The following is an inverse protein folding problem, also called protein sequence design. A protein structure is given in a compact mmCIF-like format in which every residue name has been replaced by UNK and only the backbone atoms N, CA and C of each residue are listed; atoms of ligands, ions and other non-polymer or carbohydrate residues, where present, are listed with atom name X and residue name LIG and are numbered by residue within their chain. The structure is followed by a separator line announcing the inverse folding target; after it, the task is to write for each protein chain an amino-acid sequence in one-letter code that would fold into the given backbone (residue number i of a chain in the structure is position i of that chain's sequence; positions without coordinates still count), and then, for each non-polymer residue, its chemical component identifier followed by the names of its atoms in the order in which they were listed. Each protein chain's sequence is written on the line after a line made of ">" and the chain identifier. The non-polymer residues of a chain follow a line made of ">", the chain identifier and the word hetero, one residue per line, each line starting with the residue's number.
data_IF_596262261995
#
_entry.id   IF_596262261995
#
_cell.length_a   1.000
_cell.length_b   1.000
_cell.length_c   1.000
_cell.angle_alpha   90.00
_cell.angle_beta   90.00
_cell.angle_gamma   90.00
#
_symmetry.space_group_name_H-M   'P 1'
#
loop_
_entity.id
_entity.type
_entity.pdbx_description
1 polymer ?
#
# COMPACT_ATOMS: atom_id res chain seq x y z
N UNK A 1 -33.07 4.12 23.11
CA UNK A 1 -32.35 4.74 21.41
C UNK A 1 -32.07 5.55 21.72
N UNK A 2 -30.40 5.62 21.64
CA UNK A 2 -29.35 7.13 21.93
C UNK A 2 -29.60 7.63 20.50
N UNK A 3 -29.62 9.02 20.47
CA UNK A 3 -29.53 9.93 19.60
C UNK A 3 -28.33 11.01 20.19
N UNK A 4 -28.01 11.54 19.20
CA UNK A 4 -26.44 12.59 19.23
C UNK A 4 -26.83 13.67 18.21
N UNK A 5 -26.97 15.04 18.47
CA UNK A 5 -26.55 16.16 18.18
C UNK A 5 -25.41 16.83 17.51
N UNK A 6 -25.16 16.99 16.33
CA UNK A 6 -23.80 17.72 16.44
C UNK A 6 -24.57 19.12 15.37
N UNK A 7 -23.97 19.90 15.55
CA UNK A 7 -24.24 21.36 14.79
C UNK A 7 -23.23 22.11 14.84
N UNK A 8 -22.74 23.24 13.70
CA UNK A 8 -21.75 24.05 13.49
C UNK A 8 -22.34 25.53 13.02
N UNK A 9 -22.09 26.16 13.65
CA UNK A 9 -22.26 27.73 12.61
C UNK A 9 -20.98 28.33 12.25
N UNK A 10 -21.35 29.00 11.82
CA UNK A 10 -20.40 30.12 10.42
C UNK A 10 -19.82 29.04 9.76
N UNK A 11 -19.93 28.15 8.76
CA UNK A 11 -19.32 27.51 7.79
C UNK A 11 -19.11 27.91 6.61
N UNK A 12 -17.50 28.41 6.43
CA UNK A 12 -17.12 29.33 5.25
C UNK A 12 -17.16 28.30 4.07
N UNK A 13 -17.52 28.61 3.19
CA UNK A 13 -17.84 28.37 1.98
C UNK A 13 -16.23 27.62 1.53
N UNK A 14 -15.98 26.78 1.23
CA UNK A 14 -14.74 26.33 0.43
C UNK A 14 -14.63 26.47 -1.21
N UNK A 15 -13.66 26.68 -1.11
CA UNK A 15 -13.19 27.00 -2.10
C UNK A 15 -12.12 26.22 -2.76
N UNK A 16 -12.21 24.98 -3.75
CA UNK A 16 -11.19 24.53 -4.38
C UNK A 16 -10.66 25.45 -5.12
N UNK A 17 -8.79 25.26 -4.97
CA UNK A 17 -8.08 25.84 -5.46
C UNK A 17 -6.95 25.05 -6.68
N UNK A 18 -6.38 24.89 -7.09
CA UNK A 18 -5.19 24.22 -7.90
C UNK A 18 -4.15 24.21 -7.63
N UNK A 19 -3.63 22.35 -7.17
CA UNK A 19 -3.02 22.19 -6.77
C UNK A 19 -2.79 22.18 -4.86
N UNK A 20 -4.44 22.59 -4.21
CA UNK A 20 -4.40 22.27 -2.81
C UNK A 20 -3.97 20.73 -2.10
N UNK A 21 -4.36 21.33 -0.97
CA UNK A 21 -4.09 19.39 -0.32
C UNK A 21 -5.90 18.73 -1.05
N UNK A 22 -5.60 17.32 -0.25
CA UNK A 22 -6.77 16.95 -0.75
C UNK A 22 -7.99 17.39 -0.29
N UNK A 23 -9.37 17.89 -0.79
CA UNK A 23 -10.71 18.19 0.04
C UNK A 23 -10.43 17.56 1.21
N UNK A 24 -10.32 16.16 1.66
CA UNK A 24 -10.97 15.41 2.84
C UNK A 24 -10.13 16.02 3.94
N UNK A 25 -8.84 16.59 3.53
CA UNK A 25 -7.86 17.18 4.45
C UNK A 25 -8.08 18.92 4.96
N UNK A 26 -8.55 19.43 4.23
CA UNK A 26 -9.12 20.92 4.01
C UNK A 26 -10.45 21.04 4.20
N UNK A 27 -11.78 20.29 3.92
CA UNK A 27 -12.96 21.14 4.57
C UNK A 27 -13.33 20.54 5.99
N UNK A 28 -14.23 20.71 6.56
CA UNK A 28 -14.79 20.74 7.51
C UNK A 28 -15.21 19.57 7.46
N UNK A 29 -15.11 18.55 8.95
CA UNK A 29 -15.55 17.17 8.74
C UNK A 29 -16.19 17.06 10.04
N UNK A 30 -17.07 15.80 10.01
CA UNK A 30 -17.35 14.87 11.26
C UNK A 30 -16.74 13.65 11.40
N UNK A 31 -15.58 13.19 12.05
CA UNK A 31 -15.51 11.67 12.42
C UNK A 31 -15.78 10.79 13.27
N UNK A 32 -16.43 10.05 13.18
CA UNK A 32 -17.14 8.99 14.30
C UNK A 32 -16.57 8.00 14.38
N UNK A 33 -16.33 7.22 15.56
CA UNK A 33 -16.10 5.50 15.46
C UNK A 33 -16.68 4.86 16.63
N UNK A 34 -17.12 3.79 16.29
CA UNK A 34 -16.61 3.04 17.80
C UNK A 34 -15.86 1.81 17.75
N UNK A 35 -15.29 2.25 17.19
CA UNK A 35 -13.98 1.27 17.69
C UNK A 35 -13.16 2.70 18.79
N UNK A 36 -12.61 2.07 20.00
CA UNK A 36 -12.00 2.70 21.00
C UNK A 36 -10.28 3.26 20.82
N UNK A 37 -10.04 2.51 19.89
CA UNK A 37 -8.16 2.43 19.61
C UNK A 37 -7.73 2.11 19.01
N UNK A 38 -6.70 2.42 17.90
CA UNK A 38 -6.37 1.15 16.90
C UNK A 38 -5.88 -0.19 16.98
N UNK A 39 -5.52 0.00 18.50
CA UNK A 39 -5.59 -1.47 18.68
C UNK A 39 -6.14 -2.21 18.19
N UNK A 40 -7.34 -1.91 18.18
CA UNK A 40 -8.34 -3.11 18.73
C UNK A 40 -8.82 -3.22 17.54
N UNK A 41 -8.84 -2.01 16.28
CA UNK A 41 -9.29 -2.22 14.75
C UNK A 41 -8.27 -2.72 14.31
N UNK A 42 -6.55 -2.70 14.57
CA UNK A 42 -5.61 -3.87 14.31
C UNK A 42 -5.95 -5.29 14.63
N UNK A 43 -5.72 -5.61 16.01
CA UNK A 43 -6.61 -6.39 15.63
C UNK A 43 -7.92 -7.32 14.97
N UNK A 44 -8.64 -6.79 14.88
CA UNK A 44 -9.72 -6.64 13.89
C UNK A 44 -9.32 -7.38 12.46
N UNK A 45 -8.21 -6.36 11.78
CA UNK A 45 -7.92 -6.22 10.90
C UNK A 45 -7.15 -7.13 10.42
N UNK A 46 -6.41 -7.61 11.75
CA UNK A 46 -5.88 -9.18 11.32
C UNK A 46 -6.38 -9.98 11.31
N UNK A 47 -7.44 -10.19 12.61
CA UNK A 47 -8.28 -11.85 12.43
C UNK A 47 -9.18 -11.73 11.12
N UNK A 48 -10.08 -10.68 10.80
CA UNK A 48 -10.77 -10.88 9.32
C UNK A 48 -9.96 -11.66 8.03
N UNK A 49 -9.02 -11.12 8.15
CA UNK A 49 -8.16 -11.94 7.07
C UNK A 49 -7.61 -13.18 7.22
N UNK A 50 -7.25 -13.60 8.96
CA UNK A 50 -6.68 -14.62 9.45
C UNK A 50 -7.88 -15.77 8.91
N UNK A 51 -9.13 -15.36 9.50
CA UNK A 51 -10.01 -16.24 9.43
C UNK A 51 -10.99 -16.55 7.55
N UNK A 52 -10.41 -15.66 6.74
CA UNK A 52 -10.57 -16.03 5.77
C UNK A 52 -10.12 -16.62 4.86
N UNK A 53 -8.69 -16.78 5.73
CA UNK A 53 -7.48 -17.58 4.90
C UNK A 53 -6.87 -17.21 3.48
N UNK A 54 -7.04 -15.90 3.60
CA UNK A 54 -6.42 -14.53 2.77
C UNK A 54 -5.02 -15.18 2.67
N UNK A 55 -4.15 -15.16 2.91
CA UNK A 55 -2.61 -15.87 3.17
C UNK A 55 -2.64 -17.41 2.97
N UNK A 56 -3.58 -18.30 2.80
CA UNK A 56 -3.13 -19.63 3.02
C UNK A 56 -1.99 -19.99 2.04
N UNK A 57 -0.91 -20.55 2.14
CA UNK A 57 -0.09 -20.98 1.07
C UNK A 57 -0.57 -22.30 0.32
N UNK A 58 -0.18 -21.89 -1.45
CA UNK A 58 -0.58 -22.91 -2.54
C UNK A 58 1.00 -24.07 -2.59
N UNK A 59 0.77 -24.82 -3.23
CA UNK A 59 1.99 -25.42 -3.33
C UNK A 59 2.82 -24.95 -4.64
N UNK A 60 2.07 -23.98 -5.52
CA UNK A 60 2.44 -23.86 -6.87
C UNK A 60 3.48 -22.18 -6.72
N UNK A 61 2.98 -21.82 -5.84
CA UNK A 61 3.37 -20.05 -4.89
C UNK A 61 4.67 -20.33 -4.18
N UNK A 62 4.57 -21.29 -3.28
CA UNK A 62 5.74 -22.05 -2.48
C UNK A 62 7.08 -22.59 -3.23
N UNK A 63 6.73 -23.05 -4.78
CA UNK A 63 7.79 -23.28 -5.50
C UNK A 63 8.23 -22.11 -6.16
N UNK A 64 7.77 -21.18 -6.33
CA UNK A 64 7.85 -20.06 -6.91
C UNK A 64 8.62 -19.13 -5.80
N UNK A 65 8.16 -18.99 -4.57
CA UNK A 65 9.34 -18.44 -3.46
C UNK A 65 10.51 -19.24 -3.07
N UNK A 66 10.55 -20.45 -3.55
CA UNK A 66 11.69 -20.76 -3.17
C UNK A 66 12.69 -20.75 -4.40
N UNK A 67 12.12 -20.61 -5.45
CA UNK A 67 12.55 -19.95 -6.72
C UNK A 67 13.63 -18.86 -6.58
N UNK A 68 12.55 -18.19 -6.44
CA UNK A 68 13.30 -16.62 -6.63
C UNK A 68 13.99 -15.88 -5.14
N UNK A 69 14.21 -16.56 -3.91
CA UNK A 69 14.95 -16.58 -2.95
C UNK A 69 15.85 -17.58 -2.83
N UNK A 70 16.44 -18.14 -4.18
CA UNK A 70 17.41 -18.92 -3.99
C UNK A 70 18.75 -18.57 -4.23
N UNK A 71 19.12 -18.71 -3.62
CA UNK A 71 20.95 -17.07 -3.65
C UNK A 71 20.75 -16.30 -3.19
N UNK A 72 19.72 -15.75 -2.74
CA UNK A 72 19.53 -14.52 -1.92
C UNK A 72 20.34 -14.92 -0.23
N UNK A 73 20.87 -14.10 -0.33
CA UNK A 73 22.25 -13.96 1.28
C UNK A 73 21.11 -13.35 2.45
N UNK A 74 20.80 -12.28 2.05
CA UNK A 74 20.06 -11.04 3.36
C UNK A 74 18.49 -10.97 3.07
N UNK A 75 18.40 -10.54 4.10
CA UNK A 75 16.75 -10.44 4.52
C UNK A 75 15.94 -9.19 3.24
N UNK A 76 16.95 -8.37 2.95
CA UNK A 76 16.28 -7.35 2.14
C UNK A 76 16.80 -7.75 0.55
N UNK A 77 17.54 -8.49 0.57
CA UNK A 77 17.31 -9.26 -1.02
C UNK A 77 16.87 -9.97 -1.08
N UNK A 78 16.24 -10.58 -0.37
CA UNK A 78 14.66 -12.03 -0.32
C UNK A 78 13.38 -10.90 -0.76
N UNK A 79 13.23 -9.88 0.05
CA UNK A 79 12.21 -9.37 0.63
C UNK A 79 11.56 -8.28 -1.06
N UNK A 80 13.04 -7.79 -1.31
CA UNK A 80 12.56 -7.02 -2.68
C UNK A 80 12.49 -7.90 -3.61
N UNK A 81 13.27 -9.13 -4.08
CA UNK A 81 12.96 -9.74 -5.01
C UNK A 81 11.33 -10.44 -5.56
N UNK A 82 10.78 -10.85 -3.69
CA UNK A 82 9.69 -10.93 -3.91
C UNK A 82 8.54 -9.95 -3.87
N UNK A 83 8.87 -8.80 -3.35
CA UNK A 83 7.90 -7.68 -3.77
C UNK A 83 7.98 -7.54 -5.11
N UNK A 84 9.25 -7.37 -5.75
CA UNK A 84 9.31 -6.95 -7.33
C UNK A 84 8.66 -7.86 -7.96
N UNK A 85 8.34 -9.18 -7.58
CA UNK A 85 7.89 -10.15 -8.55
C UNK A 85 6.26 -9.50 -8.50
N UNK A 86 5.85 -9.88 -7.19
CA UNK A 86 4.72 -8.97 -7.62
C UNK A 86 4.63 -8.13 -7.60
N UNK A 87 4.68 -7.82 -7.44
CA UNK A 87 4.49 -6.09 -8.74
C UNK A 87 4.45 -6.17 -9.95
N UNK A 88 5.05 -6.86 -10.38
CA UNK A 88 6.02 -7.39 -12.15
C UNK A 88 4.64 -8.05 -12.52
N UNK A 89 4.31 -9.15 -11.74
CA UNK A 89 3.38 -10.06 -12.21
C UNK A 89 1.90 -9.72 -12.07
N UNK A 90 1.48 -9.35 -10.90
CA UNK A 90 -0.14 -9.02 -10.32
C UNK A 90 -0.64 -7.69 -11.15
N UNK A 91 -1.28 -7.93 -12.21
CA UNK A 91 -1.78 -6.64 -12.81
C UNK A 91 -3.07 -6.20 -11.93
N UNK A 92 -3.16 -4.59 -11.91
CA UNK A 92 -4.08 -4.04 -11.24
C UNK A 92 -5.13 -3.65 -11.86
N UNK A 93 -5.69 -4.20 -11.14
CA UNK A 93 -7.32 -4.20 -12.31
C UNK A 93 -8.41 -2.68 -12.35
N UNK A 94 -8.09 -2.40 -11.09
CA UNK A 94 -8.79 -1.33 -11.34
C UNK A 94 -10.09 -1.61 -10.50
N UNK A 95 -10.51 -3.40 -10.33
CA UNK A 95 -11.98 -3.47 -10.02
C UNK A 95 -11.55 -4.75 -8.95
N UNK A 96 -12.39 -4.69 -8.08
CA UNK A 96 -12.59 -5.86 -7.11
C UNK A 96 -13.34 -6.85 -7.82
N UNK A 97 -13.22 -7.88 -7.80
CA UNK A 97 -13.89 -9.57 -8.30
C UNK A 97 -13.92 -10.06 -7.13
N UNK A 98 -14.78 -11.13 -7.50
CA UNK A 98 -15.34 -12.50 -6.24
C UNK A 98 -15.78 -12.22 -4.84
N UNK A 99 -15.82 -12.82 -4.19
CA UNK A 99 -15.62 -12.80 -2.39
C UNK A 99 -14.84 -12.13 -2.02
N UNK A 100 -15.12 -11.41 -1.24
CA UNK A 100 -14.00 -10.91 -0.02
C UNK A 100 -14.46 -9.19 -0.12
N UNK A 101 -15.76 -8.97 0.13
CA UNK A 101 -15.26 -7.42 -0.05
C UNK A 101 -15.39 -6.52 1.01
N UNK A 102 -15.08 -5.63 1.04
CA UNK A 102 -14.53 -4.53 1.81
C UNK A 102 -12.67 -4.51 2.61
N UNK A 103 -12.61 -5.22 3.97
CA UNK A 103 -11.73 -4.95 4.18
C UNK A 103 -10.63 -6.55 4.18
N UNK A 104 -11.37 -7.48 3.51
CA UNK A 104 -11.06 -8.85 2.96
C UNK A 104 -10.06 -8.91 2.42
N UNK A 105 -8.90 -9.55 2.21
CA UNK A 105 -8.46 -9.38 1.16
C UNK A 105 -8.98 -11.08 0.63
N UNK A 106 -8.31 -10.93 -0.74
CA UNK A 106 -8.61 -12.15 -1.87
C UNK A 106 -7.73 -12.85 -1.59
N UNK A 107 -8.19 -14.22 -1.51
CA UNK A 107 -7.16 -15.53 -1.02
C UNK A 107 -5.69 -15.62 -2.08
N UNK A 108 -4.95 -16.05 -2.29
CA UNK A 108 -3.98 -16.26 -2.65
C UNK A 108 -3.94 -17.38 -3.72
N UNK A 109 -4.57 -18.06 -3.96
CA UNK A 109 -5.46 -18.81 -4.99
C UNK A 109 -5.69 -18.43 -5.89
N UNK A 110 -6.94 -17.08 -5.98
CA UNK A 110 -7.34 -16.71 -6.36
C UNK A 110 -6.60 -15.83 -7.38
N UNK A 111 -5.65 -14.83 -6.60
CA UNK A 111 -4.91 -13.74 -7.15
C UNK A 111 -3.80 -14.39 -7.67
N UNK A 112 -3.17 -15.44 -7.43
CA UNK A 112 -1.97 -16.05 -7.98
C UNK A 112 -2.46 -17.00 -9.53
N UNK A 113 -3.75 -17.30 -9.60
CA UNK A 113 -4.35 -17.78 -10.78
C UNK A 113 -4.57 -16.83 -11.86
N UNK A 114 -5.38 -15.60 -10.96
CA UNK A 114 -6.02 -14.80 -12.05
C UNK A 114 -4.69 -13.49 -12.35
N UNK A 115 -3.63 -13.31 -11.48
CA UNK A 115 -2.86 -12.52 -12.05
C UNK A 115 -3.44 -10.63 -12.12
N UNK A 116 -4.25 -10.84 -11.79
CA UNK A 116 -4.60 -9.23 -11.54
C UNK A 116 -5.54 -9.59 -9.60
N UNK A 117 -5.91 -7.95 -9.87
CA UNK A 117 -6.38 -7.65 -8.68
C UNK A 117 -6.13 -6.09 -8.16
N UNK A 118 -7.27 -5.72 -7.25
CA UNK A 118 -6.42 -4.57 -6.34
C UNK A 118 -5.54 -4.29 -5.72
N UNK A 119 -5.65 -2.89 -4.97
CA UNK A 119 -4.25 -3.10 -3.75
C UNK A 119 -4.39 -4.58 -2.94
N UNK A 120 -5.47 -4.49 -1.83
CA UNK A 120 -5.44 -5.72 -1.01
C UNK A 120 -5.13 -6.94 -1.74
N UNK A 121 -5.51 -6.92 -3.16
CA UNK A 121 -5.16 -8.42 -3.80
C UNK A 121 -3.76 -8.68 -4.06
N UNK A 122 -3.02 -7.55 -4.22
CA UNK A 122 -1.45 -7.28 -4.77
C UNK A 122 -0.96 -7.72 -3.37
N UNK A 123 -1.48 -6.78 -1.92
CA UNK A 123 -0.77 -6.84 -0.84
C UNK A 123 -0.89 -8.20 -0.33
N UNK A 124 -1.93 -8.94 -0.14
CA UNK A 124 -2.06 -9.88 0.37
C UNK A 124 -1.59 -10.88 -0.32
N UNK A 125 -1.03 -11.22 -2.12
CA UNK A 125 -0.28 -12.15 -2.29
C UNK A 125 1.14 -12.02 -1.85
N UNK A 126 1.86 -10.36 -2.18
CA UNK A 126 3.20 -10.43 -1.36
C UNK A 126 3.09 -10.85 0.13
N UNK A 127 2.00 -10.52 1.18
CA UNK A 127 2.09 -11.19 2.77
C UNK A 127 2.16 -12.55 2.43
N UNK A 128 1.12 -13.80 1.60
CA UNK A 128 1.48 -15.17 1.50
C UNK A 128 2.91 -15.27 1.15
N UNK A 129 3.81 -14.19 -0.03
CA UNK A 129 5.06 -14.87 -0.27
C UNK A 129 5.84 -14.47 0.34
N UNK A 130 5.83 -13.31 1.44
CA UNK A 130 6.65 -13.63 2.55
C UNK A 130 6.62 -14.43 3.38
N UNK A 131 5.42 -14.67 3.81
CA UNK A 131 5.08 -16.13 4.85
C UNK A 131 5.69 -17.03 4.70
N UNK A 132 6.13 -17.54 3.14
CA UNK A 132 6.63 -19.04 2.88
C UNK A 132 7.86 -18.87 2.73
N UNK A 133 8.26 -17.32 2.78
CA UNK A 133 9.53 -17.37 2.81
C UNK A 133 10.28 -17.64 4.11
N UNK A 134 9.29 -17.27 5.27
CA UNK A 134 9.77 -17.40 6.62
C UNK A 134 9.47 -16.10 7.53
N UNK A 135 9.20 -15.47 6.77
CA UNK A 135 9.06 -13.99 7.23
C UNK A 135 7.41 -13.88 8.13
N UNK A 136 7.90 -13.28 9.24
CA UNK A 136 6.38 -12.63 10.23
C UNK A 136 6.16 -10.86 8.90
N UNK A 137 4.51 -11.19 8.14
CA UNK A 137 4.61 -10.51 7.32
C UNK A 137 2.81 -10.42 7.26
N UNK A 138 2.39 -9.01 7.40
CA UNK A 138 0.91 -8.70 7.77
C UNK A 138 0.06 -7.87 7.04
N UNK A 139 -1.37 -7.72 6.88
CA UNK A 139 -1.76 -6.45 5.46
C UNK A 139 -1.72 -5.33 6.81
N UNK A 140 -1.32 -4.07 6.14
CA UNK A 140 -1.65 -2.98 6.69
C UNK A 140 -2.50 -1.97 6.08
N UNK A 141 -3.46 -1.08 6.45
CA UNK A 141 -4.15 0.26 5.90
C UNK A 141 -3.61 1.38 6.13
N UNK A 142 -3.74 2.18 4.34
CA UNK A 142 -3.40 3.49 4.71
C UNK A 142 -4.21 4.38 3.75
N UNK A 143 -4.02 5.61 3.59
CA UNK A 143 -4.73 6.27 2.80
C UNK A 143 -3.39 7.20 1.96
N UNK A 144 -3.91 6.65 0.73
CA UNK A 144 -3.11 7.33 -0.83
C UNK A 144 -3.89 9.00 -0.64
N UNK A 145 -3.37 9.75 -0.86
CA UNK A 145 -3.55 11.08 -1.20
C UNK A 145 -3.93 11.70 0.02
N UNK A 146 -4.54 11.65 1.30
CA UNK A 146 -5.41 12.50 2.32
C UNK A 146 -4.60 11.86 3.83
N UNK A 147 -4.53 12.72 4.93
CA UNK A 147 -4.00 12.02 6.12
C UNK A 147 -5.29 11.08 6.65
N UNK A 148 -4.33 10.30 7.27
CA UNK A 148 -5.21 9.46 8.24
C UNK A 148 -5.58 10.27 9.58
N UNK A 149 -6.46 10.28 10.20
CA UNK A 149 -6.62 11.47 11.27
C UNK A 149 -6.48 9.84 12.60
N UNK A 150 -6.33 11.15 14.06
CA UNK A 150 -6.42 10.50 14.95
C UNK A 150 -7.29 9.55 15.16
N UNK A 151 -8.94 10.02 15.28
CA UNK A 151 -9.87 8.97 15.00
C UNK A 151 -9.56 7.36 14.86
N UNK A 152 -9.74 6.55 15.35
CA UNK A 152 -10.07 4.78 14.75
C UNK A 152 -11.06 5.18 13.91
N UNK A 153 -11.46 5.53 12.83
CA UNK A 153 -12.55 5.67 12.25
C UNK A 153 -12.13 5.09 10.63
N UNK A 154 -12.73 4.72 9.91
CA UNK A 154 -12.83 3.46 8.66
C UNK A 154 -12.87 4.41 7.54
N UNK A 155 -11.59 5.67 7.47
CA UNK A 155 -11.25 6.29 6.47
C UNK A 155 -9.98 5.79 5.72
N UNK A 156 -9.99 4.72 5.12
CA UNK A 156 -8.87 4.18 4.52
C UNK A 156 -9.46 3.69 3.25
N UNK A 157 -7.95 4.35 2.08
CA UNK A 157 -8.26 3.89 0.68
C UNK A 157 -7.16 2.43 0.02
N UNK A 158 -6.57 2.52 0.90
CA UNK A 158 -5.48 1.51 0.05
C UNK A 158 -4.70 0.72 0.99
N UNK A 159 -4.16 -0.10 0.94
CA UNK A 159 -4.07 -1.36 1.07
C UNK A 159 -2.56 -1.99 0.85
N UNK A 160 -1.68 -1.88 2.00
CA UNK A 160 -0.53 -2.04 1.82
C UNK A 160 0.21 -3.57 2.91
N UNK A 161 1.39 -3.62 2.37
CA UNK A 161 2.44 -5.30 3.15
C UNK A 161 2.92 -4.32 4.51
N UNK A 162 3.39 -4.88 5.61
CA UNK A 162 4.44 -5.29 6.30
C UNK A 162 5.15 -6.44 6.72
N UNK A 163 6.57 -6.10 6.68
CA UNK A 163 7.34 -7.24 7.36
C UNK A 163 8.14 -6.72 8.31
N UNK A 164 8.13 -7.89 9.25
CA UNK A 164 8.57 -7.76 10.43
C UNK A 164 9.81 -7.94 9.77
N UNK A 165 11.22 -7.32 10.46
CA UNK A 165 12.25 -7.27 9.99
C UNK A 165 13.34 -7.79 11.00
N UNK A 166 14.24 -8.75 11.10
CA UNK A 166 15.48 -9.14 11.74
C UNK A 166 15.36 -7.86 13.41
N UNK A 167 15.56 -6.81 12.94
CA UNK A 167 15.97 -5.64 14.31
C UNK A 167 14.30 -5.54 15.28
N UNK A 168 13.25 -6.54 14.60
CA UNK A 168 12.03 -6.44 15.53
C UNK A 168 10.93 -5.39 15.06
N UNK A 169 11.16 -4.31 13.69
CA UNK A 169 10.90 -3.16 13.24
C UNK A 169 9.73 -3.71 12.73
N UNK A 170 8.33 -3.02 12.29
CA UNK A 170 7.75 -3.26 10.80
C UNK A 170 8.38 -2.26 9.41
N UNK A 171 8.42 -2.50 8.39
CA UNK A 171 8.92 -2.06 7.62
C UNK A 171 7.54 -2.21 6.09
N UNK A 172 7.17 -0.83 6.19
CA UNK A 172 5.87 -1.16 4.89
C UNK A 172 6.32 -1.57 3.63
N UNK A 173 5.72 -2.00 2.50
CA UNK A 173 6.25 -2.53 1.34
C UNK A 173 5.07 -2.22 0.70
N UNK A 174 5.00 -1.37 -0.38
CA UNK A 174 3.79 -1.16 -1.49
C UNK A 174 3.65 -2.05 -2.94
N UNK A 175 3.49 -3.47 -3.21
CA UNK A 175 3.89 -3.68 -4.32
C UNK A 175 2.92 -3.69 -5.27
N UNK A 176 2.28 -2.09 -5.10
CA UNK A 176 1.19 -1.59 -6.22
C UNK A 176 2.03 -0.93 -7.22
N UNK A 177 2.86 0.14 -6.30
CA UNK A 177 3.70 1.32 -6.82
C UNK A 177 5.24 0.62 -7.51
N UNK A 178 5.56 0.10 -6.92
CA UNK A 178 7.07 -0.20 -6.72
C UNK A 178 8.32 -0.38 -8.25
N UNK A 179 7.02 -0.72 -9.63
CA UNK A 179 7.91 -0.50 -10.77
C UNK A 179 8.04 0.63 -11.10
N UNK A 180 7.55 2.09 -10.32
CA UNK A 180 8.02 3.04 -10.47
C UNK A 180 8.76 3.65 -9.50
N UNK A 181 8.74 2.81 -8.67
CA UNK A 181 9.53 3.56 -7.45
C UNK A 181 10.80 2.09 -7.13
N UNK A 182 11.80 3.31 -6.84
CA UNK A 182 13.46 2.73 -6.11
C UNK A 182 13.05 2.46 -4.92
N UNK A 183 12.21 2.98 -4.09
CA UNK A 183 11.68 2.00 -2.71
C UNK A 183 10.95 1.20 -2.71
N UNK A 184 10.64 0.77 -2.09
CA UNK A 184 9.46 -0.62 -1.81
C UNK A 184 8.44 -0.12 -1.15
N UNK A 185 8.19 0.92 -1.35
CA UNK A 185 6.95 1.44 -1.00
C UNK A 185 6.61 2.77 -2.11
N UNK A 186 5.16 3.26 -2.15
CA UNK A 186 5.55 5.15 -2.88
C UNK A 186 5.64 6.38 -2.53
N UNK A 187 6.11 6.85 -3.16
CA UNK A 187 6.27 8.60 -2.36
C UNK A 187 5.28 9.02 -1.90
N UNK A 188 4.00 8.73 -2.88
CA UNK A 188 2.69 9.02 -2.33
C UNK A 188 1.84 9.38 -0.85
N UNK A 189 2.56 7.97 -0.48
CA UNK A 189 2.57 7.33 1.40
C UNK A 189 3.60 8.05 1.99
N UNK A 190 4.25 8.79 1.94
CA UNK A 190 5.90 9.44 2.66
C UNK A 190 4.66 10.38 3.70
N UNK A 191 5.69 10.32 5.07
CA UNK A 191 4.40 10.99 6.15
C UNK A 191 3.54 10.88 5.72
N UNK A 192 2.78 9.66 5.81
CA UNK A 192 1.48 8.94 5.93
C UNK A 192 1.41 8.01 7.20
N UNK A 193 0.21 8.35 8.18
CA UNK A 193 0.15 7.17 9.06
C UNK A 193 -1.02 6.05 8.34
N UNK A 194 -0.07 5.03 8.39
CA UNK A 194 -0.50 3.54 7.99
C UNK A 194 -1.45 2.63 9.78
N UNK A 195 -2.18 1.38 9.70
CA UNK A 195 -2.50 0.84 10.77
C UNK A 195 -1.66 -1.08 10.26
N UNK A 196 -0.96 -1.12 10.82
CA UNK A 196 -0.46 -2.93 10.41
C UNK A 196 -1.59 -3.19 11.26
N UNK A 197 -2.40 -4.45 10.72
CA UNK A 197 -3.20 -5.41 11.08
C UNK A 197 -2.70 -6.79 11.74
N UNK A 198 -1.99 -6.60 13.12
CA UNK A 198 -1.07 -7.54 13.87
C UNK A 198 -1.52 -8.04 15.07
N UNK A 199 -1.45 -9.62 15.29
CA UNK A 199 -2.64 -9.89 16.09
C UNK A 199 -2.34 -9.63 17.76
N UNK A 200 -1.06 -9.03 17.83
CA UNK A 200 -1.36 -8.38 19.40
C UNK A 200 -1.73 -6.70 19.16
N UNK A 201 -2.23 -5.90 18.61
CA UNK A 201 -2.61 -4.55 18.10
C UNK A 201 -1.37 -3.79 17.70
N UNK A 202 -1.69 -2.91 17.10
CA UNK A 202 -0.94 -1.87 16.60
C UNK A 202 -1.86 -0.32 16.34
N UNK A 203 -0.95 0.81 17.31
CA UNK A 203 -1.43 1.67 17.05
C UNK A 203 -0.72 2.48 15.54
N UNK A 204 -1.08 3.48 15.33
CA UNK A 204 -0.78 4.22 13.85
C UNK A 204 0.65 3.90 13.62
N UNK A 205 1.22 3.69 12.66
CA UNK A 205 2.48 3.76 12.12
C UNK A 205 2.95 5.31 11.45
N UNK A 206 3.77 5.74 11.14
CA UNK A 206 4.08 6.29 9.88
C UNK A 206 5.16 6.01 9.15
N UNK A 207 4.87 6.36 7.90
CA UNK A 207 5.67 5.95 7.11
C UNK A 207 7.03 6.73 6.91
N UNK A 208 7.90 5.95 6.44
CA UNK A 208 9.53 6.50 6.47
C UNK A 208 9.51 7.90 4.98
N UNK A 209 10.28 8.93 5.40
CA UNK A 209 10.66 9.60 4.30
C UNK A 209 11.65 9.24 3.80
N UNK A 210 11.64 8.93 2.24
CA UNK A 210 12.48 8.63 1.46
C UNK A 210 13.85 10.08 0.81
N UNK A 211 14.72 9.85 0.59
CA UNK A 211 15.84 10.52 0.49
C UNK A 211 15.57 11.36 -0.74
N UNK A 212 15.50 12.77 -0.88
CA UNK A 212 15.31 13.46 -2.11
C UNK A 212 16.27 12.75 -3.43
N UNK A 213 17.34 12.18 -3.18
CA UNK A 213 18.23 11.69 -3.91
C UNK A 213 17.87 10.44 -4.81
N UNK A 214 16.66 9.28 -4.09
CA UNK A 214 15.48 8.76 -4.61
C UNK A 214 14.64 9.18 -5.45
N UNK A 215 14.27 10.54 -5.45
CA UNK A 215 12.71 10.56 -6.23
C UNK A 215 13.18 11.85 -7.22
N UNK A 216 14.11 11.46 -8.25
CA UNK A 216 14.32 12.38 -9.67
C UNK A 216 13.85 11.57 -10.87
N UNK A 217 13.56 12.67 -11.91
CA UNK A 217 13.35 11.98 -13.15
C UNK A 217 14.29 13.30 -13.83
N UNK A 218 14.89 12.26 -14.37
CA UNK A 218 16.39 13.06 -15.49
C UNK A 218 16.02 12.19 -16.66
N UNK A 219 15.83 13.34 -17.33
CA UNK A 219 15.48 13.51 -18.89
C UNK A 219 16.92 14.12 -19.77
N UNK A 220 17.75 13.48 -20.67
CA UNK A 220 18.44 13.74 -21.56
C UNK A 220 18.46 13.65 -22.90
N UNK A 221 18.22 14.58 -23.57
CA UNK A 221 17.76 14.94 -25.01
C UNK A 221 18.63 15.87 -25.37
N UNK A 222 18.80 14.77 -26.73
CA UNK A 222 20.27 15.27 -28.30
C UNK A 222 18.81 15.24 -29.16
N UNK A 223 19.05 16.54 -29.54
CA UNK A 223 17.72 17.37 -30.33
C UNK A 223 18.46 18.09 -31.67
N UNK A 224 17.79 18.15 -32.81
CA UNK A 224 18.15 18.70 -33.94
C UNK A 224 16.67 19.43 -33.91
N UNK A 225 16.72 20.81 -34.30
CA UNK A 225 15.49 21.54 -35.02
C UNK A 225 16.13 21.61 -36.50
N UNK A 226 15.49 21.36 -37.79
CA UNK A 226 15.90 21.68 -39.08
C UNK A 226 14.82 23.15 -39.48
N UNK A 227 15.19 23.52 -40.53
CA UNK A 227 14.90 25.04 -41.10
C UNK A 227 13.40 24.81 -41.48
N UNK A 228 12.63 23.59 -41.40
CA UNK A 228 11.18 23.40 -41.59
C UNK A 228 10.16 23.25 -40.18
N UNK A 229 11.34 23.79 -39.02
CA UNK A 229 10.58 23.72 -37.46
C UNK A 229 10.54 21.81 -37.20
N UNK A 230 10.94 21.08 -37.71
CA UNK A 230 11.09 19.59 -37.56
C UNK A 230 12.23 19.73 -36.16
N UNK A 231 11.61 19.39 -35.11
CA UNK A 231 12.30 18.63 -33.58
C UNK A 231 12.52 17.09 -34.16
N UNK A 232 14.47 16.82 -34.09
CA UNK A 232 14.15 15.00 -34.16
C UNK A 232 15.40 15.27 -33.49
N UNK A 233 15.12 13.71 -32.64
CA UNK A 233 15.95 13.61 -31.21
C UNK A 233 15.90 12.26 -30.81
N UNK A 234 16.91 12.29 -29.88
CA UNK A 234 16.69 11.04 -28.62
C UNK A 234 16.78 11.64 -27.46
N UNK A 235 15.69 10.99 -26.92
CA UNK A 235 15.34 10.97 -25.28
C UNK A 235 15.58 9.69 -24.66
N UNK A 236 16.98 9.76 -23.38
CA UNK A 236 16.93 9.13 -22.46
C UNK A 236 16.32 9.62 -21.05
N UNK A 237 15.03 8.85 -20.55
CA UNK A 237 14.48 8.78 -18.87
C UNK A 237 14.89 8.22 -18.43
N UNK A 238 15.32 8.41 -16.98
CA UNK A 238 15.66 7.56 -15.89
C UNK A 238 14.95 7.83 -14.46
#
# INVERSE_FOLDING_TARGET
>A
RKVYTFSSDDILPFAKEPNMVDLFDAAPKLMMSSTPRWEDKSVWFNKVNEDYGSFTAIPEAQRKVDELIKGKKTEMEKIAVLTHWVADNIRYSGISMGKGEGFTLHNLKMNYTDRCGVCKDIAGTLIAFLRMAGFEAYPAMTMAGSRVESIPADHFNHCVAVVKLASGTYMPLDPTWVPFCRELWSSAEQQQNYLPGVPEGSDLCLTPVSAPENHYVRIHADNRLDEKGTLRGQFTIT
#
